data_IF_413383118684
#
_entry.id   IF_413383118684
#
_cell.length_a   1.000
_cell.length_b   1.000
_cell.length_c   1.000
_cell.angle_alpha   90.00
_cell.angle_beta   90.00
_cell.angle_gamma   90.00
#
_symmetry.space_group_name_H-M   'P 1'
#
loop_
_entity.id
_entity.type
_entity.pdbx_description
1 polymer ?
#
# COMPACT_ATOMS: atom_id res chain seq x y z
N UNK A 1 11.03 -10.42 -11.73
CA UNK A 1 10.07 -10.22 -12.15
C UNK A 1 9.86 -9.11 -12.91
N UNK A 2 9.95 -8.63 -14.18
CA UNK A 2 10.20 -7.39 -14.98
C UNK A 2 8.43 -6.64 -14.46
N UNK A 3 7.42 -7.32 -14.00
CA UNK A 3 6.46 -6.22 -14.13
C UNK A 3 5.97 -5.50 -12.94
N UNK A 4 6.67 -6.41 -11.81
CA UNK A 4 6.46 -5.78 -10.60
C UNK A 4 7.51 -4.46 -10.16
N UNK A 5 8.94 -4.72 -11.23
CA UNK A 5 9.70 -4.17 -11.07
C UNK A 5 9.24 -2.54 -12.12
N UNK A 6 8.71 -2.94 -12.86
CA UNK A 6 8.39 -1.50 -13.69
C UNK A 6 7.49 -0.74 -12.66
N UNK A 7 6.15 -1.64 -11.56
CA UNK A 7 5.03 -0.72 -11.47
C UNK A 7 6.18 0.12 -10.12
N UNK A 8 7.06 -0.47 -9.54
CA UNK A 8 7.78 0.07 -8.49
C UNK A 8 8.84 1.30 -9.18
N UNK A 9 9.01 1.63 -10.10
CA UNK A 9 9.51 2.61 -11.03
C UNK A 9 8.85 4.23 -10.43
N UNK A 10 7.78 3.50 -9.89
CA UNK A 10 6.91 5.09 -9.52
C UNK A 10 7.93 5.96 -8.19
N UNK A 11 9.04 5.13 -7.14
CA UNK A 11 9.71 5.62 -6.11
C UNK A 11 10.80 6.31 -7.37
N UNK A 12 11.00 6.09 -8.20
CA UNK A 12 12.42 6.76 -9.02
C UNK A 12 11.72 7.96 -9.60
N UNK A 13 10.60 8.30 -9.40
CA UNK A 13 10.19 9.94 -10.02
C UNK A 13 11.15 11.01 -9.22
N UNK A 14 11.38 11.56 -9.85
CA UNK A 14 12.39 12.95 -9.15
C UNK A 14 10.98 13.90 -8.05
N UNK A 15 11.41 14.21 -7.05
CA UNK A 15 11.12 14.88 -5.77
C UNK A 15 9.90 15.83 -6.40
N UNK A 16 9.54 16.80 -7.64
CA UNK A 16 8.82 17.34 -8.34
C UNK A 16 7.61 17.09 -8.39
N UNK A 17 8.03 15.54 -9.39
CA UNK A 17 6.87 15.30 -9.46
C UNK A 17 6.02 14.22 -8.86
N UNK A 18 6.73 14.05 -7.27
CA UNK A 18 5.98 12.93 -6.59
C UNK A 18 5.19 13.80 -5.45
N UNK A 19 5.47 15.26 -5.29
CA UNK A 19 4.74 16.02 -4.81
C UNK A 19 3.57 16.93 -5.33
N UNK A 20 3.13 16.48 -6.46
CA UNK A 20 2.16 16.60 -7.34
C UNK A 20 0.84 15.59 -6.92
N UNK A 21 1.39 14.61 -6.77
CA UNK A 21 1.01 13.09 -5.88
C UNK A 21 0.58 13.62 -4.88
N UNK A 22 1.60 14.04 -3.88
CA UNK A 22 0.75 14.28 -2.90
C UNK A 22 -0.52 14.63 -1.94
N UNK A 23 -0.49 13.74 -0.66
CA UNK A 23 -1.68 14.62 0.02
C UNK A 23 -1.50 15.56 0.71
N UNK A 24 -2.53 16.24 0.99
CA UNK A 24 -3.02 17.60 1.37
C UNK A 24 -2.01 18.01 2.46
N UNK A 25 -1.72 17.44 3.58
CA UNK A 25 -0.88 16.93 5.03
C UNK A 25 0.52 17.30 4.50
N UNK A 26 0.77 16.90 3.44
CA UNK A 26 2.16 16.74 2.85
C UNK A 26 2.93 18.48 1.66
N UNK A 27 1.28 18.57 1.30
CA UNK A 27 1.73 19.28 -0.11
C UNK A 27 0.22 19.98 0.03
N UNK A 28 0.22 21.43 0.47
CA UNK A 28 -1.10 22.46 0.81
C UNK A 28 -1.99 22.71 -0.72
N UNK A 29 -1.24 22.73 -1.52
CA UNK A 29 -1.68 22.80 -2.76
C UNK A 29 -2.59 22.14 -3.59
N UNK A 30 -2.03 20.37 -3.05
CA UNK A 30 -3.40 19.14 -3.50
C UNK A 30 -4.33 19.35 -2.79
N UNK A 31 -5.12 18.54 -2.72
CA UNK A 31 -6.67 18.64 -2.31
C UNK A 31 -6.74 17.04 -1.86
N UNK A 32 -6.29 16.41 -2.11
CA UNK A 32 -6.35 14.84 -1.20
C UNK A 32 -6.39 14.37 0.05
N UNK A 33 -6.87 13.71 0.58
CA UNK A 33 -6.79 13.85 2.07
C UNK A 33 -6.42 12.50 2.26
N UNK A 34 -6.86 11.53 1.71
CA UNK A 34 -6.69 9.87 1.88
C UNK A 34 -5.71 9.31 0.78
N UNK A 35 -6.37 9.70 -0.62
CA UNK A 35 -5.41 9.30 -1.58
C UNK A 35 -4.21 10.06 -2.22
N UNK A 36 -3.53 9.34 -2.64
CA UNK A 36 -2.00 9.95 -3.31
C UNK A 36 -0.46 9.45 -2.24
N UNK A 37 0.09 10.27 -2.58
CA UNK A 37 1.38 9.60 -1.92
C UNK A 37 1.97 10.32 -0.45
N UNK A 38 2.54 10.01 0.26
CA UNK A 38 2.79 10.04 1.50
C UNK A 38 4.74 9.94 1.69
N UNK A 39 5.45 10.98 1.91
CA UNK A 39 6.92 11.10 1.83
C UNK A 39 7.69 10.76 2.55
N UNK A 40 8.94 9.94 2.91
CA UNK A 40 9.75 9.76 3.85
C UNK A 40 9.32 10.55 4.86
N UNK A 41 9.42 10.58 6.20
CA UNK A 41 9.63 11.32 7.40
C UNK A 41 10.67 10.89 8.07
N UNK A 42 11.70 12.13 8.36
CA UNK A 42 12.93 11.89 9.02
C UNK A 42 12.02 11.47 10.79
N UNK A 43 12.50 11.22 11.87
CA UNK A 43 12.49 10.96 13.11
C UNK A 43 11.41 10.05 13.72
N UNK A 44 10.82 9.58 12.34
CA UNK A 44 9.59 8.46 12.82
C UNK A 44 10.06 7.07 12.52
N UNK A 45 9.56 6.43 13.64
CA UNK A 45 9.94 4.84 13.74
C UNK A 45 9.25 4.20 12.42
N UNK A 46 8.10 4.53 12.00
CA UNK A 46 7.59 4.44 10.58
C UNK A 46 8.61 5.06 9.32
N UNK A 47 9.39 4.66 9.25
CA UNK A 47 10.32 5.11 7.56
C UNK A 47 9.90 4.74 6.65
N UNK A 48 8.90 5.04 5.69
CA UNK A 48 8.66 4.77 4.62
C UNK A 48 8.12 5.96 3.65
N UNK A 49 8.09 5.33 1.96
CA UNK A 49 7.30 6.19 1.19
C UNK A 49 6.20 5.48 0.64
N UNK A 50 5.13 5.95 0.57
CA UNK A 50 4.02 5.33 -0.69
C UNK A 50 3.41 6.31 -1.25
N UNK A 51 2.13 5.06 -2.04
CA UNK A 51 1.04 6.12 -2.58
C UNK A 51 -0.08 4.97 -2.00
N UNK A 52 -1.75 5.75 -2.25
CA UNK A 52 -2.18 5.12 -2.29
C UNK A 52 -3.63 5.44 -3.26
N UNK A 53 -4.03 4.59 -3.59
CA UNK A 53 -4.54 4.22 -5.20
C UNK A 53 -6.13 3.75 -4.85
N UNK A 54 -7.40 4.21 -5.22
CA UNK A 54 -8.44 3.83 -5.04
C UNK A 54 -8.98 3.03 -6.19
N UNK A 55 -10.03 2.60 -6.46
CA UNK A 55 -10.80 1.95 -7.48
C UNK A 55 -10.61 2.79 -8.58
N UNK A 56 -11.11 3.81 -8.77
CA UNK A 56 -11.15 4.71 -9.36
C UNK A 56 -10.27 4.47 -10.80
N UNK A 57 -8.87 3.75 -10.32
CA UNK A 57 -8.22 3.29 -11.42
C UNK A 57 -8.79 2.22 -12.16
N UNK A 58 -9.40 1.93 -12.19
CA UNK A 58 -10.23 0.34 -12.93
C UNK A 58 -11.73 0.50 -12.94
N UNK A 59 -12.39 1.67 -12.62
CA UNK A 59 -13.55 1.61 -12.32
C UNK A 59 -13.89 3.29 -12.98
N UNK A 60 -14.98 3.87 -12.90
CA UNK A 60 -15.69 4.63 -12.64
C UNK A 60 -16.32 5.27 -11.20
N UNK A 61 -16.02 5.06 -10.38
CA UNK A 61 -16.39 5.76 -9.49
C UNK A 61 -16.92 7.33 -8.96
N UNK A 62 -18.34 6.88 -7.98
CA UNK A 62 -18.79 8.60 -7.93
C UNK A 62 -17.64 9.29 -6.36
N UNK A 63 -17.42 9.91 -6.52
CA UNK A 63 -16.68 10.69 -5.65
C UNK A 63 -18.02 11.25 -4.84
N UNK A 64 -17.58 11.02 -3.22
CA UNK A 64 -18.50 11.40 -2.00
C UNK A 64 -17.52 12.02 -1.38
N UNK A 65 -17.71 13.32 -1.05
CA UNK A 65 -17.19 14.68 -0.72
C UNK A 65 -16.72 14.43 0.54
N UNK A 66 -17.40 13.60 1.46
CA UNK A 66 -17.96 13.61 3.05
C UNK A 66 -16.78 11.92 3.36
N UNK A 67 -16.48 11.34 2.06
CA UNK A 67 -15.82 10.12 1.82
C UNK A 67 -14.78 10.70 1.60
N UNK A 68 -13.27 10.15 2.38
CA UNK A 68 -11.96 10.48 1.66
C UNK A 68 -11.41 9.26 0.69
N UNK A 69 -12.09 7.43 1.45
CA UNK A 69 -11.62 6.70 0.79
C UNK A 69 -12.17 6.79 -0.94
N UNK A 70 -13.49 7.55 -1.57
CA UNK A 70 -13.85 7.74 -2.69
C UNK A 70 -12.95 9.08 -3.19
N UNK A 71 -12.08 9.73 -2.56
CA UNK A 71 -11.17 10.44 -3.97
C UNK A 71 -10.84 10.08 -4.85
N UNK A 72 -10.15 10.85 -6.24
CA UNK A 72 -9.40 10.40 -7.25
C UNK A 72 -8.44 9.90 -6.87
N UNK A 73 -7.59 9.06 -7.33
CA UNK A 73 -5.71 8.87 -7.14
C UNK A 73 -5.40 9.89 -7.93
N UNK A 74 -4.32 10.78 -7.56
CA UNK A 74 -3.65 11.00 -8.08
C UNK A 74 -2.16 10.18 -8.79
N UNK A 75 -2.51 10.18 -9.94
CA UNK A 75 -1.60 9.22 -10.53
C UNK A 75 -0.56 10.25 -11.47
N UNK A 76 0.56 9.47 -11.80
CA UNK A 76 1.65 10.30 -12.72
C UNK A 76 1.01 10.25 -14.42
N UNK A 77 1.33 11.60 -14.66
CA UNK A 77 1.05 11.57 -16.48
C UNK A 77 1.88 10.06 -17.15
N UNK A 78 1.30 9.68 -18.00
CA UNK A 78 2.14 9.19 -18.97
C UNK A 78 2.83 9.46 -19.86
N UNK A 79 3.23 11.00 -19.51
CA UNK A 79 4.22 11.54 -20.60
C UNK A 79 5.74 11.02 -19.38
N UNK A 80 5.58 11.29 -18.39
CA UNK A 80 6.16 11.07 -17.08
C UNK A 80 6.74 9.95 -16.97
N UNK A 81 5.83 8.50 -16.83
CA UNK A 81 5.82 7.34 -16.96
C UNK A 81 5.34 6.26 -17.76
N UNK A 82 5.73 6.27 -18.77
CA UNK A 82 4.61 5.29 -19.71
C UNK A 82 4.01 4.21 -19.45
N UNK A 83 3.10 4.09 -19.44
CA UNK A 83 2.45 2.74 -19.66
C UNK A 83 2.33 2.17 -18.32
N UNK A 84 3.13 3.09 -17.18
CA UNK A 84 2.60 2.65 -15.75
C UNK A 84 1.53 2.40 -15.28
N UNK A 85 0.28 3.22 -15.67
CA UNK A 85 -1.50 3.36 -15.44
C UNK A 85 -1.41 2.07 -15.86
N UNK A 86 -1.24 1.63 -16.79
CA UNK A 86 -2.07 0.16 -17.19
C UNK A 86 -1.91 -0.67 -16.60
N UNK A 87 -0.42 -1.06 -16.10
CA UNK A 87 -0.24 -2.29 -15.26
C UNK A 87 0.13 -2.09 -13.82
N UNK A 88 -0.71 -0.75 -13.79
CA UNK A 88 -1.14 -0.67 -12.01
C UNK A 88 -2.67 -0.68 -12.12
N UNK A 89 -3.39 -0.56 -13.14
CA UNK A 89 -4.76 -1.21 -13.64
C UNK A 89 -4.38 -2.74 -13.38
N UNK A 90 -4.17 -3.46 -14.18
CA UNK A 90 -3.95 -4.54 -14.15
C UNK A 90 -3.74 -5.43 -13.38
N UNK A 91 -2.54 -4.77 -12.03
CA UNK A 91 -2.29 -5.26 -10.83
C UNK A 91 -3.63 -5.26 -10.23
N UNK A 92 -4.36 -4.28 -9.84
CA UNK A 92 -5.35 -3.71 -9.00
C UNK A 92 -6.32 -4.76 -9.48
N UNK A 93 -6.75 -5.10 -10.64
CA UNK A 93 -7.91 -5.92 -11.11
C UNK A 93 -7.55 -7.35 -10.52
N UNK A 94 -6.24 -7.59 -10.73
CA UNK A 94 -5.62 -9.03 -10.75
C UNK A 94 -5.29 -9.21 -8.99
N UNK A 95 -5.23 -8.14 -8.69
CA UNK A 95 -5.34 -8.62 -6.74
C UNK A 95 -6.93 -7.94 -6.34
N UNK A 96 -7.96 -7.85 -6.64
CA UNK A 96 -9.46 -7.49 -6.35
C UNK A 96 -9.67 -9.48 -7.02
N UNK A 97 -9.70 -9.64 -7.89
CA UNK A 97 -9.84 -10.90 -7.88
C UNK A 97 -9.32 -12.23 -7.02
N UNK A 98 -8.23 -12.42 -6.68
CA UNK A 98 -7.53 -12.38 -6.13
C UNK A 98 -8.29 -12.77 -5.01
N UNK A 99 -8.58 -11.30 -3.81
CA UNK A 99 -9.42 -11.46 -2.40
C UNK A 99 -10.81 -11.80 -2.96
N UNK A 100 -11.38 -11.68 -3.92
CA UNK A 100 -13.20 -12.31 -3.78
C UNK A 100 -12.28 -13.93 -4.10
N UNK A 101 -11.34 -14.67 -4.96
CA UNK A 101 -11.04 -16.43 -4.63
C UNK A 101 -10.96 -16.64 -3.05
N UNK A 102 -10.34 -15.85 -2.30
CA UNK A 102 -10.02 -16.04 -0.65
C UNK A 102 -11.26 -15.68 -0.05
N UNK A 103 -12.27 -14.90 -0.61
CA UNK A 103 -13.81 -14.29 0.12
C UNK A 103 -14.02 -16.08 -0.18
N UNK A 104 -14.45 -16.05 -1.44
CA UNK A 104 -15.14 -17.44 -1.36
C UNK A 104 -14.89 -18.20 -0.79
N UNK A 105 -13.83 -18.98 -0.44
CA UNK A 105 -12.81 -19.76 0.20
C UNK A 105 -12.89 -19.74 1.81
N UNK A 106 -13.15 -18.57 2.36
CA UNK A 106 -14.02 -18.58 3.94
C UNK A 106 -15.02 -18.71 3.63
N UNK A 107 -16.10 -18.19 2.81
CA UNK A 107 -17.39 -18.58 2.83
C UNK A 107 -17.55 -20.29 2.93
N UNK A 108 -17.12 -20.87 2.39
CA UNK A 108 -17.14 -22.54 2.08
C UNK A 108 -16.69 -22.93 3.53
N UNK A 109 -15.66 -22.45 4.22
CA UNK A 109 -14.87 -22.50 5.56
C UNK A 109 -15.66 -22.45 6.43
N UNK A 110 -16.50 -21.50 6.78
CA UNK A 110 -17.81 -21.34 7.71
C UNK A 110 -19.32 -21.95 7.26
N UNK A 111 -19.53 -22.74 6.36
CA UNK A 111 -20.30 -23.81 5.47
C UNK A 111 -20.96 -22.67 5.25
N UNK A 112 -21.02 -21.44 4.63
CA UNK A 112 -22.13 -20.91 3.72
C UNK A 112 -21.81 -20.94 2.49
N UNK A 113 -22.95 -20.56 1.57
CA UNK A 113 -22.88 -20.52 0.30
C UNK A 113 -21.42 -20.04 -0.04
N UNK A 114 -20.66 -20.47 -1.62
CA UNK A 114 -19.54 -19.59 -1.66
C UNK A 114 -19.82 -18.12 -2.11
N UNK A 115 -20.58 -17.75 -2.81
CA UNK A 115 -20.71 -16.43 -2.97
C UNK A 115 -21.74 -15.48 -1.91
N UNK A 116 -21.57 -15.83 -0.66
CA UNK A 116 -22.17 -15.62 0.50
C UNK A 116 -21.80 -13.87 0.49
N UNK A 117 -20.48 -13.80 0.46
CA UNK A 117 -19.62 -12.33 0.86
C UNK A 117 -19.75 -11.55 -0.90
N UNK A 118 -19.87 -11.91 -2.01
CA UNK A 118 -19.70 -11.33 -3.14
C UNK A 118 -20.38 -9.99 -3.22
N UNK A 119 -21.70 -9.84 -2.71
CA UNK A 119 -22.25 -8.88 -2.93
C UNK A 119 -22.33 -7.54 -1.81
N UNK A 120 -21.12 -7.72 -0.76
CA UNK A 120 -20.56 -7.13 0.21
C UNK A 120 -19.50 -6.23 -0.33
N UNK A 121 -18.86 -6.94 -1.76
CA UNK A 121 -17.81 -6.59 -2.31
C UNK A 121 -18.00 -5.43 -3.92
N UNK A 122 -19.26 -5.55 -3.99
CA UNK A 122 -19.55 -5.00 -5.42
C UNK A 122 -19.74 -3.50 -5.17
N UNK A 123 -18.55 -2.44 -5.78
CA UNK A 123 -18.19 -1.36 -6.58
C UNK A 123 -17.46 -1.18 -4.83
N UNK A 124 -16.54 -1.90 -4.13
CA UNK A 124 -15.94 -2.00 -3.36
C UNK A 124 -14.72 -0.38 -3.10
N UNK A 125 -14.33 -0.40 -2.05
CA UNK A 125 -13.46 1.01 -1.99
C UNK A 125 -12.01 0.47 -1.51
N UNK A 126 -11.68 -0.39 -2.32
CA UNK A 126 -10.31 -1.29 -1.95
C UNK A 126 -9.20 -0.04 -2.08
N UNK A 127 -7.88 -0.10 -1.41
CA UNK A 127 -6.82 0.16 -1.61
C UNK A 127 -5.59 -0.17 -2.31
N UNK A 128 -5.11 -0.14 -3.29
CA UNK A 128 -3.87 -0.65 -3.72
C UNK A 128 -2.78 0.55 -3.24
N UNK A 129 -2.05 0.02 -2.55
CA UNK A 129 -0.85 0.41 -1.91
C UNK A 129 1.06 0.16 -2.26
N UNK A 130 1.09 0.94 -2.90
CA UNK A 130 2.58 0.79 -3.08
C UNK A 130 3.67 1.32 -1.98
N UNK A 131 4.68 0.55 -1.73
CA UNK A 131 5.06 0.88 -0.44
C UNK A 131 6.72 0.83 -0.47
N UNK A 132 7.80 1.31 -0.34
CA UNK A 132 8.85 1.12 -0.57
C UNK A 132 9.95 1.96 1.13
N UNK A 133 10.31 1.28 1.31
CA UNK A 133 11.06 1.01 2.54
C UNK A 133 13.08 1.52 2.27
N UNK A 134 13.50 2.47 1.96
CA UNK A 134 14.81 2.62 1.88
C UNK A 134 15.49 2.73 2.87
N UNK A 135 16.66 2.40 2.44
CA UNK A 135 17.78 2.18 4.14
C UNK A 135 17.79 3.22 4.22
N UNK A 136 18.00 3.07 5.59
CA UNK A 136 17.44 4.18 6.25
C UNK A 136 18.84 4.79 7.19
N UNK A 137 19.99 5.94 6.79
CA UNK A 137 20.89 6.46 7.12
C UNK A 137 20.45 7.08 8.75
N UNK A 138 22.09 7.88 9.21
CA UNK A 138 21.79 8.65 10.38
C UNK A 138 21.11 9.63 10.43
N UNK A 139 20.94 10.61 9.38
CA UNK A 139 20.43 11.50 9.38
C UNK A 139 18.98 11.20 9.37
N UNK A 140 18.26 10.38 9.10
CA UNK A 140 16.86 9.99 8.85
C UNK A 140 16.23 9.84 10.12
N UNK A 141 17.09 9.44 11.47
CA UNK A 141 16.59 9.08 12.74
C UNK A 141 16.18 10.66 13.79
N UNK A 142 16.63 11.55 13.02
CA UNK A 142 16.85 13.09 14.05
C UNK A 142 17.31 12.95 15.07
N UNK A 143 18.60 12.34 15.59
CA UNK A 143 18.98 12.06 16.91
C UNK A 143 18.18 10.93 17.87
N UNK A 144 17.24 10.57 17.09
CA UNK A 144 16.42 9.18 18.19
C UNK A 144 16.67 8.04 17.56
N UNK A 145 17.84 7.64 17.11
CA UNK A 145 18.28 6.13 16.70
C UNK A 145 17.95 5.49 17.77
N UNK A 146 18.04 5.36 18.99
CA UNK A 146 17.90 4.57 20.01
C UNK A 146 16.67 3.92 20.29
N UNK A 147 15.54 4.92 19.95
CA UNK A 147 14.18 4.63 20.25
C UNK A 147 14.09 3.75 19.28
N UNK A 148 14.21 3.53 18.22
CA UNK A 148 13.85 2.87 16.87
C UNK A 148 14.88 1.16 16.86
N UNK A 149 15.35 0.87 18.12
CA UNK A 149 16.27 -0.13 18.33
C UNK A 149 15.42 -1.57 19.00
N UNK A 150 15.30 -2.51 17.76
CA UNK A 150 14.39 -3.54 18.66
C UNK A 150 15.03 -4.80 18.26
N UNK A 151 15.19 -5.47 19.18
CA UNK A 151 15.96 -7.04 19.20
C UNK A 151 17.46 -6.64 18.05
N UNK A 152 17.83 -5.67 18.30
CA UNK A 152 19.27 -5.72 17.68
C UNK A 152 19.11 -5.45 16.16
N UNK A 153 18.15 -4.85 15.56
CA UNK A 153 17.57 -4.51 14.39
C UNK A 153 16.46 -3.02 14.58
N UNK A 154 16.55 -2.46 13.12
CA UNK A 154 15.49 -0.87 13.64
C UNK A 154 14.32 -1.67 12.45
N UNK A 155 13.41 -1.08 13.65
CA UNK A 155 11.62 -1.25 13.10
C UNK A 155 11.67 -0.06 11.73
N UNK A 156 11.34 -0.58 11.07
CA UNK A 156 10.96 0.47 9.96
C UNK A 156 9.18 0.37 9.46
N UNK A 157 8.34 -0.37 10.43
CA UNK A 157 6.97 -0.24 10.25
C UNK A 157 6.43 -0.89 11.69
N UNK A 158 6.04 -0.23 12.79
CA UNK A 158 5.32 -0.54 14.11
C UNK A 158 4.68 -1.95 13.81
N UNK A 159 4.49 -2.59 14.71
CA UNK A 159 3.70 -3.55 14.81
C UNK A 159 2.11 -3.48 14.76
N UNK A 160 1.31 -3.56 13.98
CA UNK A 160 0.02 -3.20 13.93
C UNK A 160 -1.17 -4.23 13.12
N UNK A 161 -2.07 -3.93 13.20
CA UNK A 161 -3.07 -4.85 12.88
C UNK A 161 -3.86 -4.12 11.46
N UNK A 162 -4.15 -4.58 10.43
CA UNK A 162 -4.70 -3.68 8.86
C UNK A 162 -5.88 -3.58 9.56
N UNK A 163 -6.59 -2.31 9.20
CA UNK A 163 -7.69 -2.38 8.70
C UNK A 163 -8.64 -2.69 7.42
N UNK A 164 -9.71 -3.39 7.72
CA UNK A 164 -10.44 -3.42 6.33
C UNK A 164 -10.44 -5.47 6.56
N UNK A 165 -11.23 -5.90 5.58
CA UNK A 165 -11.62 -7.61 6.00
C UNK A 165 -10.23 -8.55 5.35
N UNK A 166 -9.50 -8.20 4.49
CA UNK A 166 -8.70 -9.21 4.05
C UNK A 166 -7.31 -8.37 3.21
N UNK A 167 -6.24 -8.52 3.83
CA UNK A 167 -4.80 -7.39 2.79
C UNK A 167 -4.12 -8.67 2.56
N UNK A 168 -3.70 -8.16 1.40
CA UNK A 168 -3.29 -9.39 0.18
C UNK A 168 -1.84 -8.47 0.26
N UNK A 169 -0.90 -8.79 0.45
CA UNK A 169 0.71 -8.11 0.82
C UNK A 169 1.53 -9.03 0.07
N UNK A 170 2.49 -8.43 -1.21
CA UNK A 170 3.16 -9.04 -1.87
C UNK A 170 4.39 -8.18 -1.83
N UNK A 171 5.53 -8.73 -1.45
CA UNK A 171 7.17 -8.78 -1.00
C UNK A 171 7.64 -8.61 -2.54
N UNK A 172 9.15 -7.70 -2.78
CA UNK A 172 9.95 -7.73 -3.97
C UNK A 172 11.10 -7.78 -3.55
N UNK A 173 11.50 -9.51 -3.40
CA UNK A 173 12.83 -9.69 -3.00
C UNK A 173 13.55 -9.64 -1.92
N UNK A 174 12.84 -8.72 -0.76
CA UNK A 174 13.76 -8.26 0.42
C UNK A 174 12.83 -8.68 1.43
N UNK A 175 13.88 -9.24 2.46
CA UNK A 175 13.04 -9.65 4.07
C UNK A 175 12.82 -8.75 4.94
N UNK A 176 11.96 -9.20 5.83
CA UNK A 176 11.79 -8.33 6.64
C UNK A 176 10.44 -8.26 7.05
N UNK A 177 9.81 -8.49 6.77
CA UNK A 177 7.94 -8.88 7.43
C UNK A 177 7.93 -9.95 8.11
N UNK A 178 7.71 -9.45 9.03
CA UNK A 178 7.07 -10.55 10.13
C UNK A 178 5.81 -10.25 10.60
N UNK A 179 4.88 -11.86 10.70
CA UNK A 179 3.87 -11.83 11.47
C UNK A 179 4.06 -12.41 13.09
N UNK A 180 2.75 -11.58 13.90
CA UNK A 180 2.73 -12.45 15.31
C UNK A 180 1.69 -13.47 15.30
N UNK A 181 2.20 -14.56 15.49
CA UNK A 181 1.48 -16.09 15.94
C UNK A 181 1.05 -15.82 17.54
N UNK A 182 -0.50 -16.67 17.50
CA UNK A 182 -1.31 -16.28 18.47
C UNK A 182 -0.95 -16.05 19.86
N UNK A 183 0.61 -17.56 20.22
CA UNK A 183 1.45 -17.45 21.20
C UNK A 183 2.23 -16.04 21.67
N UNK A 184 2.14 -15.77 20.57
CA UNK A 184 3.19 -14.25 20.72
C UNK A 184 4.31 -13.93 20.01
N UNK A 185 4.85 -15.33 19.76
CA UNK A 185 5.75 -15.53 18.36
C UNK A 185 5.76 -14.26 17.00
N UNK A 186 7.25 -14.16 17.09
CA UNK A 186 7.27 -13.36 15.96
C UNK A 186 7.66 -14.32 14.75
N UNK A 187 7.06 -14.34 13.26
CA UNK A 187 7.82 -15.39 12.73
C UNK A 187 7.88 -14.93 11.15
N UNK A 188 8.96 -14.66 10.78
CA UNK A 188 9.53 -13.92 9.56
C UNK A 188 8.70 -15.06 8.38
N UNK A 189 8.44 -13.99 7.55
CA UNK A 189 7.55 -13.80 6.23
C UNK A 189 8.97 -13.86 5.03
N UNK A 190 9.03 -14.84 4.38
CA UNK A 190 10.25 -14.85 3.48
C UNK A 190 9.49 -14.83 2.22
N UNK A 191 10.31 -13.94 1.47
CA UNK A 191 9.51 -13.62 -0.14
C UNK A 191 9.65 -14.75 -1.02
N UNK A 192 8.93 -14.92 -1.62
CA UNK A 192 8.95 -16.15 -2.75
C UNK A 192 9.83 -15.57 -4.22
N UNK A 193 10.31 -16.42 -4.39
CA UNK A 193 11.38 -15.67 -5.68
C UNK A 193 10.46 -15.64 -6.82
#
# INVERSE_FOLDING_TARGET
NNFLKNLLRIFDLPEKNKRKLYRWNFEKSNSNVYRGWFPLQNGLATYKEGIDIGPDLIRNTKHDFSDPLTERSPLPPNRILPGWRDKAKLYYETMELTGMVLMRSFARSFKLQENYFDNFFVNGISTLRFLHYPIRDEESFSNRKEEFLIDGGYSLAKPHADSGFITLLSQYGVEGLEAQSKDGRWIKIIPEE
#
